data_IF_833115504347
#
_entry.id   IF_833115504347
#
_cell.length_a   1.000
_cell.length_b   1.000
_cell.length_c   1.000
_cell.angle_alpha   90.00
_cell.angle_beta   90.00
_cell.angle_gamma   90.00
#
_symmetry.space_group_name_H-M   'P 1'
#
loop_
_entity.id
_entity.type
_entity.pdbx_description
1 polymer ?
#
# COMPACT_ATOMS: atom_id res chain seq x y z
N UNK A 1 3.68 -18.55 3.12
CA UNK A 1 4.90 -17.40 2.82
C UNK A 1 5.15 -16.38 4.24
N UNK A 2 6.26 -16.80 5.00
CA UNK A 2 6.78 -16.60 5.93
C UNK A 2 6.97 -14.81 5.98
N UNK A 3 7.52 -14.01 4.80
CA UNK A 3 8.12 -12.96 4.58
C UNK A 3 6.98 -12.18 3.32
N UNK A 4 6.93 -11.17 3.62
CA UNK A 4 6.11 -10.49 2.14
C UNK A 4 6.84 -9.03 2.01
N UNK A 5 7.52 -8.96 1.11
CA UNK A 5 8.39 -7.80 0.54
C UNK A 5 7.22 -6.59 -0.65
N UNK A 6 7.00 -5.81 0.30
CA UNK A 6 5.75 -5.08 -0.33
C UNK A 6 6.83 -3.96 -1.04
N UNK A 7 6.42 -3.60 -2.42
CA UNK A 7 6.96 -2.40 -3.59
C UNK A 7 5.44 -1.65 -3.59
N UNK A 8 5.78 -0.22 -4.06
CA UNK A 8 4.79 0.38 -4.15
C UNK A 8 5.23 1.76 -4.97
N UNK A 9 4.67 2.04 -5.97
CA UNK A 9 4.63 3.87 -6.57
C UNK A 9 4.01 4.64 -5.54
N UNK A 10 4.83 4.81 -4.53
CA UNK A 10 3.61 5.86 -4.00
C UNK A 10 3.83 6.93 -4.47
N UNK A 11 4.52 7.99 -5.26
CA UNK A 11 3.77 9.12 -5.70
C UNK A 11 3.43 8.97 -7.52
N UNK A 12 3.48 7.49 -7.73
CA UNK A 12 2.81 7.58 -9.24
C UNK A 12 1.70 7.24 -9.74
N UNK A 13 1.29 5.90 -8.89
CA UNK A 13 -0.02 5.19 -9.15
C UNK A 13 -1.14 5.26 -8.19
N UNK A 14 -2.07 5.80 -8.68
CA UNK A 14 -3.31 5.78 -7.52
C UNK A 14 -4.43 4.69 -8.27
N UNK A 15 -4.61 4.42 -9.11
CA UNK A 15 -5.68 3.42 -9.49
C UNK A 15 -5.42 1.79 -8.99
N UNK A 16 -4.32 1.84 -7.97
CA UNK A 16 -3.73 0.59 -8.11
C UNK A 16 -2.90 -0.30 -8.56
N UNK A 17 -1.93 -1.24 -8.08
CA UNK A 17 -1.38 -1.94 -9.31
C UNK A 17 -1.16 -3.27 -8.67
N UNK A 18 -1.06 -4.10 -10.14
CA UNK A 18 -0.69 -5.70 -10.13
C UNK A 18 0.49 -5.60 -9.44
N UNK A 19 1.28 -6.98 -9.14
CA UNK A 19 2.80 -7.17 -8.92
C UNK A 19 2.91 -8.68 -8.77
N UNK A 20 2.91 -9.49 -10.13
CA UNK A 20 3.61 -11.08 -9.67
C UNK A 20 4.55 -11.15 -8.78
N UNK A 21 4.30 -12.09 -7.90
CA UNK A 21 5.52 -12.06 -6.75
C UNK A 21 5.94 -13.99 -6.51
N UNK A 22 5.80 -14.34 -8.20
CA UNK A 22 6.14 -15.45 -8.28
C UNK A 22 7.88 -15.52 -7.88
N UNK A 23 8.29 -14.38 -7.95
CA UNK A 23 9.43 -13.99 -7.41
C UNK A 23 9.58 -12.91 -6.56
N UNK A 24 9.81 -13.83 -4.83
CA UNK A 24 9.04 -13.13 -3.75
C UNK A 24 10.77 -12.03 -3.73
N UNK A 25 11.61 -11.58 -3.66
CA UNK A 25 12.50 -10.75 -3.82
C UNK A 25 12.78 -9.95 -5.38
N UNK A 26 11.78 -10.63 -6.15
CA UNK A 26 11.81 -8.89 -7.40
C UNK A 26 10.54 -9.41 -7.96
N UNK A 27 9.56 -8.81 -7.66
CA UNK A 27 8.22 -8.54 -8.02
C UNK A 27 8.04 -7.97 -8.87
N UNK A 28 7.42 -8.10 -10.02
CA UNK A 28 7.17 -7.55 -11.64
C UNK A 28 5.86 -7.04 -11.68
N UNK A 29 5.92 -6.13 -12.35
CA UNK A 29 4.62 -5.28 -12.36
C UNK A 29 4.40 -5.57 -13.83
N UNK A 30 2.64 -5.50 -13.31
CA UNK A 30 1.99 -6.41 -14.11
C UNK A 30 1.04 -5.25 -15.04
N UNK A 31 1.81 -4.45 -16.18
CA UNK A 31 1.34 -3.43 -16.89
C UNK A 31 0.04 -3.67 -17.64
N UNK A 32 -0.14 -4.34 -18.00
CA UNK A 32 -1.37 -4.50 -19.02
C UNK A 32 -2.78 -4.39 -17.95
N UNK A 33 -2.66 -4.73 -16.68
CA UNK A 33 -3.58 -4.69 -15.78
C UNK A 33 -4.01 -3.38 -15.07
N UNK A 34 -3.22 -2.58 -15.61
CA UNK A 34 -2.86 -1.27 -14.72
C UNK A 34 -3.21 -0.14 -15.44
N UNK A 35 -4.42 0.28 -15.21
CA UNK A 35 -5.19 1.34 -15.82
C UNK A 35 -3.90 3.05 -16.39
N UNK A 36 -3.39 2.98 -17.49
CA UNK A 36 -2.40 3.90 -17.53
C UNK A 36 -2.81 5.40 -17.15
N UNK A 37 -3.91 5.60 -17.66
CA UNK A 37 -4.40 6.78 -16.94
C UNK A 37 -4.29 7.29 -15.42
N UNK A 38 -3.99 6.33 -14.78
CA UNK A 38 -4.01 6.47 -13.55
C UNK A 38 -2.84 6.72 -12.90
N UNK A 39 -1.95 6.94 -13.48
CA UNK A 39 -0.90 7.54 -13.70
C UNK A 39 -0.28 8.88 -13.51
N UNK A 40 0.09 9.55 -12.80
CA UNK A 40 0.44 10.69 -12.33
C UNK A 40 1.69 11.26 -13.12
N UNK A 41 1.85 12.00 -14.43
CA UNK A 41 3.34 12.41 -14.12
C UNK A 41 4.35 12.79 -13.05
N UNK A 42 5.41 12.13 -12.40
CA UNK A 42 6.02 11.97 -11.28
C UNK A 42 6.41 13.65 -11.27
N UNK A 43 6.67 14.35 -10.53
CA UNK A 43 7.44 15.27 -9.98
C UNK A 43 8.71 15.50 -10.08
N UNK A 44 9.11 13.82 -9.55
CA UNK A 44 10.08 13.75 -8.99
C UNK A 44 10.89 12.46 -9.58
N UNK A 45 10.63 12.37 -11.05
CA UNK A 45 11.53 11.95 -12.13
C UNK A 45 12.59 12.04 -12.05
N UNK A 46 13.86 10.84 -11.63
CA UNK A 46 14.61 11.23 -11.26
C UNK A 46 15.84 11.62 -9.95
N UNK A 47 14.31 11.37 -9.60
CA UNK A 47 15.13 11.86 -7.76
C UNK A 47 14.32 10.98 -6.72
N UNK A 48 15.61 10.39 -6.29
CA UNK A 48 15.54 9.30 -5.19
C UNK A 48 15.45 10.19 -3.72
N UNK A 49 14.25 9.23 -3.41
CA UNK A 49 13.90 9.47 -2.23
C UNK A 49 13.75 9.05 -0.71
N UNK A 50 14.33 8.61 -0.05
CA UNK A 50 14.98 7.85 0.89
C UNK A 50 13.98 8.40 2.08
N UNK A 51 12.99 7.41 3.05
CA UNK A 51 12.27 7.22 3.97
C UNK A 51 12.99 6.46 5.39
N UNK A 52 13.08 7.20 6.28
CA UNK A 52 13.22 6.78 7.55
C UNK A 52 12.29 5.30 8.14
N UNK A 53 13.31 4.39 8.68
CA UNK A 53 12.68 3.28 8.43
C UNK A 53 12.37 3.10 10.13
N UNK A 54 10.52 2.62 10.21
CA UNK A 54 10.24 1.99 11.34
C UNK A 54 10.10 0.67 11.27
N UNK A 55 9.96 0.27 12.33
CA UNK A 55 10.10 -1.03 12.73
C UNK A 55 8.43 -1.88 13.60
N UNK A 56 7.23 -2.39 12.47
CA UNK A 56 6.34 -2.86 14.01
C UNK A 56 6.20 -3.65 14.05
N UNK A 57 4.94 -4.39 15.52
CA UNK A 57 5.09 -5.73 16.05
C UNK A 57 3.72 -5.97 16.10
N UNK A 58 3.33 -7.00 15.67
CA UNK A 58 1.53 -7.39 15.86
C UNK A 58 1.50 -7.67 17.12
N UNK A 59 0.67 -6.97 17.76
CA UNK A 59 0.19 -7.64 19.02
C UNK A 59 -1.21 -7.78 19.03
N UNK A 60 -2.08 -8.82 19.87
CA UNK A 60 -3.10 -9.05 20.63
C UNK A 60 -4.21 -8.84 21.39
N UNK A 61 -3.03 -7.58 22.03
CA UNK A 61 -3.87 -6.76 23.24
C UNK A 61 -3.74 -5.78 22.53
N UNK A 62 -5.44 -5.17 22.46
CA UNK A 62 -5.90 -3.82 21.99
C UNK A 62 -6.22 -2.86 23.02
N UNK A 63 -5.21 -1.91 23.48
CA UNK A 63 -5.79 -0.91 24.67
C UNK A 63 -6.50 0.29 23.75
N UNK A 64 -8.16 -0.51 23.42
CA UNK A 64 -9.06 0.38 23.50
C UNK A 64 -9.18 2.30 23.32
N UNK A 65 -8.66 2.63 24.48
CA UNK A 65 -8.53 3.84 24.64
C UNK A 65 -7.65 4.70 24.49
N UNK A 66 -6.69 4.33 23.49
CA UNK A 66 -5.45 4.47 22.38
C UNK A 66 -6.23 4.75 21.15
N UNK A 67 -7.84 4.45 20.96
CA UNK A 67 -7.97 4.42 19.41
C UNK A 67 -8.90 5.44 19.20
N UNK A 68 -8.97 6.31 18.46
CA UNK A 68 -9.41 7.37 17.82
C UNK A 68 -10.89 6.85 17.35
N UNK A 69 -11.97 7.68 17.26
CA UNK A 69 -13.29 7.24 16.38
C UNK A 69 -12.35 7.35 14.86
N UNK A 70 -11.23 8.21 14.30
CA UNK A 70 -11.46 8.40 13.00
C UNK A 70 -9.67 7.06 12.93
N UNK A 71 -9.52 6.44 13.53
CA UNK A 71 -8.59 5.42 13.50
C UNK A 71 -8.78 4.04 12.51
N UNK A 72 -8.65 3.76 11.10
CA UNK A 72 -9.98 3.54 9.88
C UNK A 72 -9.55 2.58 10.07
N UNK A 73 -9.07 1.08 11.52
CA UNK A 73 -8.83 0.10 11.00
C UNK A 73 -8.42 -1.03 12.22
N UNK A 74 -9.64 -1.62 12.14
CA UNK A 74 -9.31 -2.73 13.12
C UNK A 74 -9.14 -4.00 12.79
N UNK A 75 -7.98 -4.03 13.28
CA UNK A 75 -7.46 -5.79 13.62
C UNK A 75 -7.60 -6.57 12.34
N UNK A 76 -7.39 -5.96 11.52
CA UNK A 76 -6.71 -6.83 10.11
C UNK A 76 -7.92 -6.93 9.30
N UNK A 77 -9.16 -5.86 9.63
CA UNK A 77 -10.45 -6.04 8.86
C UNK A 77 -10.38 -4.66 8.31
N UNK A 78 -10.14 -4.66 6.53
CA UNK A 78 -10.14 -3.08 6.59
C UNK A 78 -11.65 -2.52 6.33
N UNK A 79 -11.77 -1.64 7.42
CA UNK A 79 -12.91 -0.71 7.46
C UNK A 79 -13.12 0.14 5.72
N UNK A 80 -13.84 -0.54 4.90
CA UNK A 80 -14.15 -0.34 3.60
C UNK A 80 -15.28 0.13 3.97
N UNK A 81 -15.47 1.51 3.48
CA UNK A 81 -16.84 2.42 3.56
C UNK A 81 -17.03 2.54 2.47
N UNK A 82 -16.47 2.88 1.62
CA UNK A 82 -16.54 3.59 0.21
C UNK A 82 -16.38 2.54 -1.13
N UNK A 83 -16.25 1.44 -1.52
CA UNK A 83 -16.14 0.67 -2.85
C UNK A 83 -16.48 -0.72 -2.78
N UNK A 84 -17.42 -0.91 -3.79
CA UNK A 84 -18.60 -2.09 -3.33
C UNK A 84 -18.26 -3.38 -3.72
N UNK A 85 -16.52 -3.98 -4.05
CA UNK A 85 -15.72 -5.20 -4.09
C UNK A 85 -14.92 -5.65 -3.79
N UNK A 86 -14.41 -6.67 -3.27
CA UNK A 86 -13.52 -7.35 -2.67
C UNK A 86 -12.31 -7.25 -4.18
N UNK A 87 -11.19 -7.04 -3.76
CA UNK A 87 -10.12 -7.20 -5.06
C UNK A 87 -10.42 -8.67 -5.97
N UNK A 88 -10.33 -8.97 -6.79
CA UNK A 88 -10.52 -10.45 -7.45
C UNK A 88 -9.31 -10.70 -8.55
N UNK A 89 -8.35 -11.36 -8.47
CA UNK A 89 -7.46 -12.25 -9.02
C UNK A 89 -7.91 -11.70 -10.10
N UNK A 90 -6.83 -11.58 -11.21
CA UNK A 90 -7.23 -10.84 -12.60
C UNK A 90 -7.06 -11.83 -13.67
N UNK A 91 -6.11 -13.59 -12.96
CA UNK A 91 -6.23 -14.88 -13.56
C UNK A 91 -7.08 -15.71 -13.18
N UNK A 92 -7.49 -15.90 -11.48
CA UNK A 92 -8.34 -16.86 -11.53
C UNK A 92 -9.78 -16.00 -11.29
N UNK A 93 -9.87 -14.97 -11.66
CA UNK A 93 -11.27 -14.36 -10.88
C UNK A 93 -11.95 -14.86 -9.49
N UNK A 94 -11.02 -15.17 -8.45
CA UNK A 94 -11.21 -15.68 -7.23
C UNK A 94 -11.21 -14.43 -6.45
N UNK A 95 -11.68 -14.61 -5.59
CA UNK A 95 -11.32 -13.03 -3.86
C UNK A 95 -10.06 -12.92 -3.76
N UNK A 96 -9.23 -11.80 -4.09
CA UNK A 96 -7.74 -11.76 -2.92
C UNK A 96 -8.04 -11.96 -1.66
N UNK A 97 -6.99 -12.26 -0.63
CA UNK A 97 -7.33 -12.10 0.89
C UNK A 97 -6.34 -10.53 1.04
N UNK A 98 -6.83 -10.15 1.45
CA UNK A 98 -6.56 -8.61 2.34
C UNK A 98 -5.29 -9.43 3.37
N UNK A 99 -4.31 -8.53 3.38
CA UNK A 99 -2.93 -8.74 4.22
C UNK A 99 -2.77 -7.83 5.05
N UNK A 100 -2.76 -6.58 5.17
CA UNK A 100 -2.69 -5.42 5.67
C UNK A 100 -2.59 -4.40 4.99
N UNK A 101 -2.79 -2.92 5.82
CA UNK A 101 -2.78 -1.61 5.34
C UNK A 101 -1.92 -1.24 5.88
N UNK A 102 -1.43 -0.11 5.36
CA UNK A 102 -0.31 0.57 6.13
C UNK A 102 -0.78 2.25 5.44
N UNK A 103 -1.06 3.10 6.61
CA UNK A 103 -1.39 3.80 6.79
C UNK A 103 -0.40 5.44 6.66
N UNK A 104 -0.43 6.34 5.87
CA UNK A 104 -0.08 7.71 6.17
C UNK A 104 0.32 8.31 7.34
N UNK A 105 2.07 8.12 7.62
CA UNK A 105 2.50 8.20 8.95
C UNK A 105 3.68 10.02 8.65
N UNK A 106 3.59 10.46 9.68
CA UNK A 106 3.62 11.58 10.09
C UNK A 106 5.43 11.71 10.75
N UNK A 107 5.73 10.18 11.27
CA UNK A 107 6.72 10.13 12.24
C UNK A 107 7.41 9.22 11.03
N UNK A 108 7.40 8.97 9.65
CA UNK A 108 8.00 8.30 9.05
C UNK A 108 8.80 8.94 7.85
N UNK A 109 9.68 10.05 7.79
CA UNK A 109 10.30 11.02 7.56
C UNK A 109 11.38 10.92 6.14
N UNK A 110 11.15 11.84 5.52
CA UNK A 110 12.14 11.98 4.55
C UNK A 110 14.09 12.17 5.23
N UNK A 111 15.16 11.11 4.70
CA UNK A 111 16.04 11.63 5.25
C UNK A 111 17.13 12.38 4.15
N UNK A 112 16.76 12.00 3.14
CA UNK A 112 18.25 12.91 1.94
C UNK A 112 17.55 14.04 0.82
N UNK A 113 16.75 15.10 1.85
CA UNK A 113 15.79 15.99 1.19
C UNK A 113 16.47 17.27 1.44
N UNK A 114 17.37 18.07 0.48
CA UNK A 114 16.84 19.59 0.52
C UNK A 114 15.75 20.16 0.25
N UNK A 115 15.57 21.16 0.98
CA UNK A 115 14.34 21.86 1.04
C UNK A 115 13.73 22.25 0.16
N UNK A 116 11.90 21.80 0.81
CA UNK A 116 10.85 22.23 0.26
C UNK A 116 9.84 21.12 0.08
N UNK A 117 9.84 20.13 0.17
CA UNK A 117 9.00 18.53 0.04
C UNK A 117 8.43 18.22 1.16
N UNK A 118 6.96 17.63 1.52
CA UNK A 118 6.24 16.99 2.06
C UNK A 118 6.84 15.87 2.92
N UNK A 119 7.57 16.35 3.90
CA UNK A 119 8.68 15.45 4.53
C UNK A 119 8.61 14.13 5.47
N UNK A 120 6.98 13.38 5.10
CA UNK A 120 6.85 12.67 6.05
C UNK A 120 6.40 11.54 4.53
N UNK A 121 5.77 10.34 5.04
CA UNK A 121 5.32 9.25 4.09
C UNK A 121 3.89 9.56 3.69
N UNK A 122 3.42 9.81 3.32
CA UNK A 122 1.94 10.67 2.61
C UNK A 122 1.37 9.57 1.43
N UNK A 123 0.35 8.82 1.55
CA UNK A 123 -0.61 8.77 0.38
C UNK A 123 -1.43 9.18 0.07
N UNK A 124 -1.54 10.21 -0.99
CA UNK A 124 -2.76 10.71 -1.03
C UNK A 124 -3.26 11.55 -0.32
N UNK A 125 -4.57 11.94 0.06
CA UNK A 125 -4.91 13.56 1.09
C UNK A 125 -4.65 12.44 2.24
N UNK A 126 -3.46 11.96 2.63
CA UNK A 126 -3.71 11.20 4.45
C UNK A 126 -4.21 10.08 4.06
N UNK A 127 -4.29 9.16 3.17
CA UNK A 127 -4.98 7.99 2.95
C UNK A 127 -3.85 6.48 3.82
N UNK A 128 -4.64 5.64 2.97
CA UNK A 128 -4.12 4.34 3.42
C UNK A 128 -3.88 3.54 2.21
N UNK A 129 -2.81 2.78 2.49
CA UNK A 129 -2.50 1.91 1.10
C UNK A 129 -2.90 0.04 1.92
N UNK A 130 -3.73 -0.48 0.78
CA UNK A 130 -4.58 -1.39 0.72
C UNK A 130 -3.33 -2.27 0.02
N UNK A 131 -3.62 -3.48 0.70
CA UNK A 131 -2.27 -4.86 0.06
C UNK A 131 -3.91 -6.12 0.30
N UNK A 132 -3.96 -6.95 -1.21
CA UNK A 132 -4.03 -7.82 -1.19
C UNK A 132 -3.93 -8.82 -1.90
N UNK A 133 -3.61 -10.46 -1.78
CA UNK A 133 -3.17 -11.39 -1.63
C UNK A 133 -3.51 -12.16 -2.72
N UNK A 134 -3.33 -12.83 -3.53
CA UNK A 134 -3.77 -14.21 -4.28
C UNK A 134 -2.89 -15.66 -3.77
N UNK A 135 -2.76 -15.95 -3.53
CA UNK A 135 -1.78 -17.23 -2.78
C UNK A 135 -1.45 -18.14 -3.73
N UNK A 136 -2.68 -18.59 -4.87
CA UNK A 136 -2.09 -19.34 -5.64
C UNK A 136 -1.34 -18.73 -6.93
N UNK A 137 -1.75 -17.95 -7.47
CA UNK A 137 -1.11 -17.35 -8.67
C UNK A 137 -0.39 -16.28 -8.48
N UNK A 138 -0.14 -15.86 -7.03
CA UNK A 138 1.15 -14.91 -6.36
C UNK A 138 0.51 -13.62 -6.60
N UNK A 139 -0.34 -13.12 -7.01
CA UNK A 139 -0.81 -11.88 -7.73
C UNK A 139 -0.84 -10.83 -6.29
N UNK A 140 0.06 -10.08 -6.25
CA UNK A 140 -0.29 -9.05 -5.00
C UNK A 140 -0.82 -7.40 -5.69
N UNK A 141 -2.19 -7.27 -5.51
CA UNK A 141 -3.16 -5.42 -5.36
C UNK A 141 -2.52 -4.77 -4.42
N UNK A 142 -2.17 -4.02 -4.86
CA UNK A 142 -1.77 -2.84 -3.89
C UNK A 142 -2.72 -1.54 -4.75
N UNK A 143 -3.68 -0.59 -3.75
CA UNK A 143 -3.94 0.23 -4.36
C UNK A 143 -4.55 1.05 -2.71
N UNK A 144 -4.42 2.67 -3.04
CA UNK A 144 -4.13 3.76 -2.25
C UNK A 144 -6.21 3.90 -2.08
N UNK A 145 -6.49 3.97 -0.73
CA UNK A 145 -7.73 4.74 -0.52
C UNK A 145 -7.59 6.10 0.24
N UNK A 146 -8.78 6.74 0.51
CA UNK A 146 -8.66 7.94 1.10
C UNK A 146 -10.23 8.37 1.93
#
# INVERSE_FOLDING_TARGET
>A
MEKLHVVFPVNECYGGVYLDYSNPSKPQHIENLTNPNDWYESKDEGILIEYSQVNFKITNVLDVSKYNNRDALLCGVPLWYQFPHVPKCPITNEPMRFICSIESDKEIRVVNMERGRDDILIFEDMGHLMLFYHPVTKILFANVEH
#
